data_IF_637854934226
#
_entry.id   IF_637854934226
#
_cell.length_a   1.000
_cell.length_b   1.000
_cell.length_c   1.000
_cell.angle_alpha   90.00
_cell.angle_beta   90.00
_cell.angle_gamma   90.00
#
_symmetry.space_group_name_H-M   'P 1'
#
loop_
_entity.id
_entity.type
_entity.pdbx_description
1 polymer ?
#
# COMPACT_ATOMS: atom_id res chain seq x y z
N UNK A 1 -1.08 -21.38 -13.85
CA UNK A 1 -2.20 -21.66 -12.97
C UNK A 1 -3.00 -20.84 -12.97
N UNK A 2 -2.59 -19.35 -12.42
CA UNK A 2 -3.60 -17.94 -12.87
C UNK A 2 -4.58 -17.88 -14.49
N UNK A 3 -3.94 -18.31 -15.35
CA UNK A 3 -4.87 -18.79 -16.28
C UNK A 3 -5.61 -19.69 -16.40
N UNK A 4 -5.26 -20.63 -15.93
CA UNK A 4 -6.47 -22.14 -15.43
C UNK A 4 -7.66 -21.88 -14.46
N UNK A 5 -6.95 -21.03 -13.34
CA UNK A 5 -8.00 -20.32 -12.26
C UNK A 5 -8.00 -19.05 -11.95
N UNK A 6 -8.13 -18.85 -12.72
CA UNK A 6 -8.81 -16.66 -12.89
C UNK A 6 -9.45 -16.27 -11.93
N UNK A 7 -10.46 -17.18 -11.53
CA UNK A 7 -11.33 -16.70 -10.17
C UNK A 7 -10.67 -16.70 -8.60
N UNK A 8 -11.06 -16.37 -7.91
CA UNK A 8 -11.49 -17.07 -6.70
C UNK A 8 -12.14 -18.07 -6.48
N UNK A 9 -11.80 -19.39 -5.94
CA UNK A 9 -12.43 -20.41 -6.27
C UNK A 9 -11.73 -21.51 -5.08
N UNK A 10 -12.36 -22.80 -5.00
CA UNK A 10 -11.66 -23.76 -3.95
C UNK A 10 -10.17 -23.88 -4.13
N UNK A 11 -9.57 -23.88 -4.96
CA UNK A 11 -8.46 -24.04 -5.29
C UNK A 11 -7.33 -22.96 -4.47
N UNK A 12 -7.57 -21.48 -5.16
CA UNK A 12 -7.31 -20.59 -3.98
C UNK A 12 -7.40 -20.38 -2.66
N UNK A 13 -8.95 -20.49 -2.04
CA UNK A 13 -9.14 -20.88 -0.96
C UNK A 13 -8.47 -21.93 0.16
N UNK A 14 -8.25 -23.02 -0.68
CA UNK A 14 -6.94 -24.03 0.00
C UNK A 14 -5.78 -23.43 0.37
N UNK A 15 -5.65 -22.35 -0.66
CA UNK A 15 -4.53 -21.62 0.32
C UNK A 15 -4.18 -20.80 0.69
N UNK A 16 -5.27 -19.87 1.09
CA UNK A 16 -5.66 -19.14 2.09
C UNK A 16 -6.04 -19.56 3.66
N UNK A 17 -4.60 -19.12 4.48
CA UNK A 17 -4.66 -19.04 5.60
C UNK A 17 -6.01 -19.03 6.93
N UNK A 18 -6.43 -20.13 7.44
CA UNK A 18 -7.30 -19.23 8.08
C UNK A 18 -6.37 -18.90 9.68
N UNK A 19 -6.55 -17.68 9.41
CA UNK A 19 -5.63 -16.38 10.48
C UNK A 19 -6.66 -16.34 11.80
N UNK A 20 -8.23 -16.71 12.14
CA UNK A 20 -8.46 -16.77 13.63
C UNK A 20 -7.80 -18.30 13.76
N UNK A 21 -8.01 -19.27 13.63
CA UNK A 21 -7.32 -20.56 14.20
C UNK A 21 -5.21 -20.38 14.95
N UNK A 22 -4.66 -19.38 14.58
CA UNK A 22 -3.49 -19.07 15.18
C UNK A 22 -3.77 -18.37 16.44
N UNK A 23 -3.25 -19.27 17.17
CA UNK A 23 -3.55 -18.50 18.94
C UNK A 23 -1.97 -18.73 19.32
N UNK A 24 -1.04 -19.21 18.87
CA UNK A 24 0.08 -19.04 19.09
C UNK A 24 0.65 -18.27 19.69
N UNK A 25 2.00 -17.90 20.88
CA UNK A 25 2.56 -16.42 20.86
C UNK A 25 3.06 -16.10 19.16
N UNK A 26 3.07 -15.05 18.97
CA UNK A 26 4.06 -14.32 17.70
C UNK A 26 4.85 -13.72 17.54
N UNK A 27 5.84 -13.37 16.82
CA UNK A 27 6.47 -12.12 16.54
C UNK A 27 6.32 -11.85 15.16
N UNK A 28 5.60 -10.83 14.84
CA UNK A 28 5.66 -10.63 13.18
C UNK A 28 6.43 -9.12 12.71
N UNK A 29 7.12 -9.82 11.51
CA UNK A 29 7.60 -8.71 10.66
C UNK A 29 6.67 -8.19 9.64
N UNK A 30 7.14 -6.83 9.62
CA UNK A 30 6.49 -6.57 8.25
C UNK A 30 7.37 -5.15 7.42
N UNK A 31 7.75 -5.16 6.07
CA UNK A 31 8.06 -3.89 5.50
C UNK A 31 7.65 -3.56 4.77
N UNK A 32 7.55 -1.80 4.13
CA UNK A 32 7.14 -1.37 3.58
C UNK A 32 7.70 -1.38 2.05
N UNK A 33 8.66 -1.87 2.01
CA UNK A 33 9.73 -2.23 0.95
C UNK A 33 9.04 -2.86 -0.38
N UNK A 34 8.32 -3.44 0.04
CA UNK A 34 7.74 -4.29 -1.22
C UNK A 34 6.28 -4.56 -1.21
N UNK A 35 5.44 -5.16 -2.61
CA UNK A 35 3.99 -5.14 -2.39
C UNK A 35 3.73 -6.88 -1.92
N UNK A 36 4.82 -7.45 -2.08
CA UNK A 36 4.49 -9.16 -1.95
C UNK A 36 4.38 -9.73 -0.66
N UNK A 37 4.55 -9.18 1.02
CA UNK A 37 4.53 -9.71 1.95
C UNK A 37 3.36 -8.86 2.71
N UNK A 38 3.53 -7.44 2.86
CA UNK A 38 3.16 -6.63 3.63
C UNK A 38 1.39 -6.73 4.15
N UNK A 39 0.67 -6.85 3.14
CA UNK A 39 -0.66 -7.37 3.40
C UNK A 39 -0.91 -8.83 4.46
N UNK A 40 -0.09 -9.62 3.69
CA UNK A 40 -0.25 -10.81 4.56
C UNK A 40 0.14 -10.41 6.07
N UNK A 41 1.56 -9.73 6.23
CA UNK A 41 1.95 -9.70 7.71
C UNK A 41 0.64 -9.44 8.21
N UNK A 42 0.21 -7.78 8.06
CA UNK A 42 -0.49 -6.81 8.51
C UNK A 42 -1.73 -7.80 8.89
N UNK A 43 -2.44 -8.44 7.88
CA UNK A 43 -3.59 -9.47 7.97
C UNK A 43 -3.38 -10.39 8.90
N UNK A 44 -2.09 -11.36 8.83
CA UNK A 44 -2.01 -12.71 9.79
C UNK A 44 -1.73 -11.68 11.22
N UNK A 45 -0.90 -10.67 11.96
CA UNK A 45 -1.12 -9.99 12.95
C UNK A 45 -1.90 -9.46 13.29
N UNK A 46 -2.96 -8.96 12.57
CA UNK A 46 -4.70 -8.28 12.93
C UNK A 46 -5.37 -9.44 13.24
N UNK A 47 -5.74 -10.32 12.53
CA UNK A 47 -6.77 -11.41 12.50
C UNK A 47 -6.49 -12.85 13.14
N UNK A 48 -5.27 -13.06 13.81
CA UNK A 48 -5.11 -13.91 14.66
C UNK A 48 -5.55 -14.09 15.81
N UNK A 49 -5.77 -14.72 16.37
CA UNK A 49 -6.69 -14.86 17.83
C UNK A 49 -5.17 -15.01 18.85
N UNK A 50 -4.02 -15.35 18.58
CA UNK A 50 -3.05 -14.95 19.40
C UNK A 50 -3.15 -13.41 20.44
N UNK A 51 -3.43 -14.21 21.71
CA UNK A 51 -3.56 -12.62 22.64
C UNK A 51 -2.19 -12.02 22.97
N UNK A 52 -0.65 -13.35 22.33
CA UNK A 52 0.45 -12.83 22.76
C UNK A 52 1.53 -12.75 21.35
N UNK A 53 0.85 -10.95 20.48
CA UNK A 53 1.89 -11.33 19.25
C UNK A 53 2.10 -9.60 19.38
N UNK A 54 3.16 -9.65 18.72
CA UNK A 54 4.15 -8.37 18.34
C UNK A 54 4.28 -8.07 17.05
N UNK A 55 4.21 -6.68 16.58
CA UNK A 55 4.08 -6.16 15.09
C UNK A 55 5.28 -5.21 15.57
N UNK A 56 6.58 -5.53 14.74
CA UNK A 56 7.81 -4.64 13.90
C UNK A 56 7.68 -4.74 12.67
N UNK A 57 7.26 -3.09 12.32
CA UNK A 57 7.22 -2.76 10.89
C UNK A 57 8.33 -1.89 10.63
N UNK A 58 9.56 -2.05 9.51
CA UNK A 58 10.61 -1.34 9.19
C UNK A 58 10.50 -1.07 7.55
N UNK A 59 11.45 -0.15 8.00
CA UNK A 59 11.73 0.60 6.63
C UNK A 59 12.45 0.39 5.36
N UNK A 60 13.62 -0.91 5.51
CA UNK A 60 14.31 -1.49 4.93
C UNK A 60 13.45 -2.58 4.28
N UNK A 61 14.78 -2.86 2.91
CA UNK A 61 14.45 -4.71 2.66
C UNK A 61 14.38 -5.31 3.17
N UNK A 62 13.96 -6.43 3.24
CA UNK A 62 13.59 -7.90 3.98
C UNK A 62 14.96 -8.81 4.76
N UNK A 63 15.62 -9.26 3.45
CA UNK A 63 16.76 -9.76 4.02
C UNK A 63 17.89 -8.85 4.70
N UNK A 64 17.94 -7.65 4.37
CA UNK A 64 18.86 -6.40 5.06
C UNK A 64 17.98 -6.38 6.62
N UNK A 65 17.05 -6.14 6.57
CA UNK A 65 16.20 -6.58 8.10
C UNK A 65 17.18 -7.94 8.98
N UNK A 66 16.69 -8.66 8.13
CA UNK A 66 16.39 -10.28 9.14
C UNK A 66 18.00 -10.35 9.11
N UNK A 67 19.24 -10.38 8.74
CA UNK A 67 20.32 -10.08 8.80
C UNK A 67 21.11 -9.46 10.16
N UNK A 68 20.33 -8.19 10.85
CA UNK A 68 21.06 -7.19 11.10
C UNK A 68 20.97 -7.73 12.42
N UNK A 69 22.20 -7.47 13.49
CA UNK A 69 22.37 -8.28 15.09
C UNK A 69 21.52 -7.91 15.66
N UNK A 70 20.87 -6.68 16.08
CA UNK A 70 19.77 -5.92 16.84
C UNK A 70 18.19 -6.75 16.53
N UNK A 71 18.01 -7.20 15.38
CA UNK A 71 16.87 -7.91 14.75
C UNK A 71 16.60 -9.47 14.99
N UNK A 72 17.70 -10.34 14.77
CA UNK A 72 18.00 -11.24 15.48
C UNK A 72 18.04 -11.45 16.54
N UNK A 73 18.74 -10.34 17.30
CA UNK A 73 18.64 -10.71 19.32
C UNK A 73 17.62 -10.33 19.67
N UNK A 74 16.55 -9.74 18.81
CA UNK A 74 14.96 -9.25 19.08
C UNK A 74 14.49 -10.71 19.16
N UNK A 75 14.61 -11.47 17.99
CA UNK A 75 14.14 -13.05 17.62
C UNK A 75 14.54 -14.02 18.90
N UNK A 76 15.64 -14.03 19.07
CA UNK A 76 16.25 -14.81 19.61
C UNK A 76 15.30 -14.63 21.51
N UNK A 77 15.43 -13.54 21.69
CA UNK A 77 14.66 -12.85 22.81
C UNK A 77 13.30 -13.55 22.92
N UNK A 78 12.44 -13.35 21.90
CA UNK A 78 11.39 -13.61 21.79
C UNK A 78 11.35 -15.72 21.87
N UNK A 79 11.97 -16.11 20.94
CA UNK A 79 12.39 -17.99 21.07
C UNK A 79 12.54 -18.35 22.76
N UNK A 80 14.10 -17.31 23.15
CA UNK A 80 14.14 -17.87 24.55
C UNK A 80 12.63 -17.83 25.40
N UNK A 81 12.11 -16.29 25.85
CA UNK A 81 10.70 -16.56 26.04
C UNK A 81 10.15 -17.67 26.54
N UNK A 82 9.26 -17.68 25.12
CA UNK A 82 8.62 -19.00 24.89
C UNK A 82 8.96 -20.31 24.16
N UNK A 83 10.49 -20.79 24.33
CA UNK A 83 10.53 -22.06 23.68
C UNK A 83 11.06 -22.54 25.06
N UNK A 84 12.32 -22.12 26.17
CA UNK A 84 12.93 -22.01 26.90
C UNK A 84 12.55 -21.57 28.05
N UNK A 85 11.51 -20.81 27.97
CA UNK A 85 10.61 -20.26 29.54
C UNK A 85 11.53 -18.91 30.01
N UNK A 86 12.49 -18.43 29.82
CA UNK A 86 13.47 -17.26 30.04
C UNK A 86 13.02 -16.28 30.35
N UNK A 87 12.62 -15.50 31.54
CA UNK A 87 12.51 -14.15 31.93
C UNK A 87 13.40 -13.26 31.95
N UNK A 88 13.76 -13.31 30.48
CA UNK A 88 13.99 -12.25 29.62
C UNK A 88 13.67 -10.65 29.58
N UNK A 89 12.12 -10.42 30.32
CA UNK A 89 11.01 -9.15 29.79
C UNK A 89 11.21 -8.77 28.72
N UNK A 90 10.74 -10.29 27.80
CA UNK A 90 10.63 -10.29 26.41
C UNK A 90 9.15 -9.32 26.81
N UNK A 91 7.96 -9.39 27.55
CA UNK A 91 6.86 -9.23 27.74
C UNK A 91 6.32 -7.40 27.62
N UNK A 92 7.26 -7.03 28.17
CA UNK A 92 7.21 -5.25 28.31
C UNK A 92 7.88 -4.88 26.84
N UNK A 93 8.49 -5.19 26.10
CA UNK A 93 8.50 -4.88 24.80
C UNK A 93 7.37 -4.58 23.94
N UNK A 94 6.88 -3.50 23.56
CA UNK A 94 6.02 -2.67 23.44
C UNK A 94 5.09 -3.97 21.77
N UNK A 95 4.18 -4.00 21.91
CA UNK A 95 3.00 -4.96 21.41
C UNK A 95 3.22 -4.19 19.26
N UNK A 96 3.41 -3.31 19.28
CA UNK A 96 3.43 -2.38 18.02
C UNK A 96 4.73 -1.44 17.86
N UNK A 97 5.65 -1.82 17.26
CA UNK A 97 6.98 -0.87 16.86
C UNK A 97 6.75 -0.56 15.20
N UNK A 98 6.48 0.44 14.72
CA UNK A 98 6.56 1.19 13.62
C UNK A 98 7.73 2.04 13.00
N UNK A 99 8.37 1.93 11.91
CA UNK A 99 9.10 2.56 10.84
C UNK A 99 8.58 3.91 10.61
N UNK A 100 8.86 5.29 10.62
CA UNK A 100 7.86 6.20 9.13
C UNK A 100 8.79 6.07 8.00
N UNK A 101 8.18 6.65 7.22
CA UNK A 101 9.39 6.91 5.63
C UNK A 101 9.30 7.70 5.75
N UNK A 102 10.68 8.72 5.48
CA UNK A 102 10.57 10.37 5.55
C UNK A 102 10.95 10.65 3.92
N UNK A 103 11.65 9.40 3.22
CA UNK A 103 12.20 9.75 2.10
C UNK A 103 13.28 10.60 1.47
N UNK A 104 13.55 10.50 0.19
CA UNK A 104 15.07 11.48 0.13
C UNK A 104 16.00 10.96 1.19
N UNK A 105 16.69 11.86 1.39
CA UNK A 105 18.40 11.99 1.93
C UNK A 105 17.98 11.72 3.70
N UNK A 106 16.28 12.15 4.27
CA UNK A 106 16.07 11.99 5.33
C UNK A 106 16.29 10.64 6.29
N UNK A 107 16.91 10.78 7.36
CA UNK A 107 16.82 9.49 7.97
C UNK A 107 15.32 8.96 8.67
N UNK A 108 15.03 7.90 8.51
CA UNK A 108 13.44 6.91 8.89
C UNK A 108 13.55 6.92 10.14
N UNK A 109 12.34 7.32 10.75
CA UNK A 109 11.77 7.07 12.24
C UNK A 109 11.91 5.57 12.29
N UNK A 110 12.59 4.92 13.05
CA UNK A 110 12.84 3.66 13.38
C UNK A 110 12.06 2.91 14.90
N UNK A 111 11.59 1.83 15.31
CA UNK A 111 10.99 1.13 16.09
C UNK A 111 10.06 2.48 16.89
N UNK A 112 9.24 3.34 16.58
CA UNK A 112 8.23 4.22 17.55
C UNK A 112 7.31 3.11 17.80
N UNK A 113 7.12 2.99 19.18
CA UNK A 113 6.14 2.33 19.93
C UNK A 113 4.79 2.76 19.62
N UNK A 114 3.87 2.43 19.00
CA UNK A 114 2.02 2.22 19.00
C UNK A 114 1.56 1.72 20.03
N UNK A 115 0.00 1.81 19.85
CA UNK A 115 -0.38 1.12 20.60
C UNK A 115 -1.23 0.05 19.79
N UNK A 116 -1.33 0.22 18.73
CA UNK A 116 -2.32 -0.80 17.53
C UNK A 116 -1.62 -0.24 15.93
N UNK A 117 -1.68 -0.98 15.42
CA UNK A 117 -1.58 -0.63 13.72
C UNK A 117 -2.79 -0.80 12.44
N UNK A 118 -3.13 0.26 12.31
CA UNK A 118 -2.89 1.57 12.32
C UNK A 118 -3.67 1.86 13.68
N UNK A 119 -2.63 3.38 14.41
CA UNK A 119 -2.71 3.23 16.26
C UNK A 119 -4.06 4.05 16.24
N UNK A 120 -4.46 3.65 17.22
CA UNK A 120 -6.32 4.22 17.95
C UNK A 120 -6.45 5.81 17.64
N UNK A 121 -5.37 6.78 17.47
CA UNK A 121 -5.44 7.96 17.09
C UNK A 121 -5.32 8.58 16.02
N UNK A 122 -5.72 7.46 14.88
CA UNK A 122 -5.51 7.54 13.47
C UNK A 122 -6.92 8.56 13.26
N UNK A 123 -6.81 9.28 12.45
CA UNK A 123 -7.65 9.96 11.46
C UNK A 123 -8.13 9.71 9.92
N UNK A 124 -9.10 8.89 9.81
CA UNK A 124 -9.43 8.77 8.53
C UNK A 124 -9.88 10.23 7.79
N UNK A 125 -9.04 10.62 6.95
CA UNK A 125 -9.25 11.86 6.04
C UNK A 125 -9.41 11.92 4.55
N UNK A 126 -10.57 12.25 4.31
CA UNK A 126 -11.03 12.15 2.87
C UNK A 126 -10.46 13.24 1.62
N UNK A 127 -9.94 13.06 0.92
CA UNK A 127 -9.65 13.95 -0.51
C UNK A 127 -9.79 13.74 -1.83
N UNK A 128 -10.37 14.42 -1.78
CA UNK A 128 -11.36 14.65 -3.33
C UNK A 128 -10.67 14.69 -4.75
N UNK A 129 -10.75 14.18 -5.89
CA UNK A 129 -9.88 14.52 -6.86
C UNK A 129 -10.49 15.54 -7.52
N UNK A 130 -9.95 16.33 -8.34
CA UNK A 130 -10.19 17.51 -9.46
C UNK A 130 -9.31 17.10 -10.80
N UNK A 131 -9.87 15.96 -11.26
CA UNK A 131 -9.97 15.88 -12.55
C UNK A 131 -9.40 17.28 -13.60
N UNK A 132 -9.65 18.43 -13.54
CA UNK A 132 -9.67 19.91 -14.36
C UNK A 132 -8.38 20.26 -13.96
N UNK A 133 -8.05 19.89 -12.57
CA UNK A 133 -7.00 20.67 -12.08
C UNK A 133 -5.30 19.91 -11.65
N UNK A 134 -5.68 18.80 -11.76
CA UNK A 134 -5.14 17.44 -11.40
C UNK A 134 -4.53 18.14 -9.96
N UNK A 135 -5.24 18.09 -9.01
CA UNK A 135 -5.78 18.26 -7.82
C UNK A 135 -6.26 17.54 -6.29
N UNK A 136 -5.99 17.02 -5.27
CA UNK A 136 -6.60 16.62 -4.55
C UNK A 136 -6.87 17.72 -3.71
N UNK A 137 -8.28 17.72 -2.87
CA UNK A 137 -8.66 18.57 -1.80
C UNK A 137 -9.67 17.67 -0.91
N UNK A 138 -10.01 18.80 0.47
CA UNK A 138 -10.74 18.09 1.14
C UNK A 138 -12.54 18.62 0.95
N UNK A 139 -12.27 19.42 -0.27
CA UNK A 139 -13.70 20.13 -0.28
C UNK A 139 -13.97 18.87 -1.73
N UNK A 140 -15.16 18.38 -1.70
CA UNK A 140 -15.79 17.76 -2.94
C UNK A 140 -16.04 18.70 -4.16
N UNK A 141 -15.37 18.04 -5.40
CA UNK A 141 -15.63 19.48 -6.18
C UNK A 141 -17.45 19.55 -6.72
N UNK A 142 -17.65 20.86 -6.84
CA UNK A 142 -19.07 20.98 -7.95
C UNK A 142 -19.46 20.76 -8.95
N UNK A 143 -18.69 21.09 -10.10
CA UNK A 143 -18.07 20.79 -11.37
C UNK A 143 -17.74 19.22 -11.61
N UNK A 144 -18.44 18.76 -12.79
CA UNK A 144 -17.84 17.58 -12.91
C UNK A 144 -16.82 18.08 -14.39
N UNK A 145 -15.99 16.97 -14.30
CA UNK A 145 -14.71 16.81 -14.45
C UNK A 145 -14.03 15.31 -15.36
N UNK A 146 -13.28 15.70 -16.20
CA UNK A 146 -12.70 14.01 -16.74
C UNK A 146 -11.55 14.20 -16.98
N UNK A 147 -10.44 13.29 -16.79
CA UNK A 147 -9.32 13.44 -17.63
C UNK A 147 -8.91 11.84 -18.02
N UNK A 148 -8.39 11.91 -19.58
CA UNK A 148 -7.53 10.81 -19.79
C UNK A 148 -6.28 10.37 -19.89
N UNK A 149 -6.34 8.89 -20.37
CA UNK A 149 -4.43 8.53 -20.57
C UNK A 149 -4.44 7.43 -21.26
N UNK A 150 -4.03 7.29 -21.95
CA UNK A 150 -3.60 5.57 -23.13
C UNK A 150 -3.27 4.97 -21.88
N UNK A 151 -3.93 3.78 -22.27
CA UNK A 151 -3.97 2.74 -20.79
C UNK A 151 -3.24 1.63 -21.20
N UNK A 152 -2.61 1.34 -23.11
CA UNK A 152 -2.02 0.28 -23.30
C UNK A 152 -0.58 0.33 -23.71
N UNK A 153 -0.17 1.74 -24.21
CA UNK A 153 1.59 1.68 -23.90
C UNK A 153 2.11 1.54 -22.91
N UNK A 154 3.38 1.02 -22.65
CA UNK A 154 4.23 1.24 -21.19
C UNK A 154 4.75 2.41 -21.00
N UNK A 155 4.97 3.34 -21.91
CA UNK A 155 5.39 4.72 -21.68
C UNK A 155 4.70 5.59 -21.46
N UNK A 156 3.65 5.43 -21.10
CA UNK A 156 2.44 6.49 -20.78
C UNK A 156 2.51 6.48 -19.17
N UNK A 157 2.73 7.66 -18.72
CA UNK A 157 2.45 8.10 -17.32
C UNK A 157 1.51 7.94 -16.53
N UNK A 158 0.10 8.15 -17.30
CA UNK A 158 -1.00 8.30 -16.58
C UNK A 158 -1.54 9.92 -16.40
N UNK A 159 -2.70 9.98 -15.53
CA UNK A 159 -2.50 11.28 -14.68
C UNK A 159 -2.43 10.85 -13.35
N UNK A 160 -1.96 11.84 -12.65
CA UNK A 160 -1.67 12.36 -11.74
C UNK A 160 -2.29 13.47 -10.77
N UNK A 161 -2.50 13.52 -9.14
CA UNK A 161 -3.07 14.46 -8.85
C UNK A 161 -2.66 14.52 -7.37
N UNK A 162 -2.08 16.18 -7.07
CA UNK A 162 -1.29 16.36 -5.44
C UNK A 162 -2.57 17.08 -4.96
N UNK A 163 -1.64 16.97 -3.68
CA UNK A 163 -2.03 17.35 -2.28
C UNK A 163 -1.14 18.37 -1.28
N UNK A 164 -1.04 19.17 -0.92
CA UNK A 164 0.08 20.15 -0.53
C UNK A 164 -0.30 19.96 1.19
N UNK A 165 0.67 19.42 1.84
CA UNK A 165 0.37 19.78 3.92
C UNK A 165 0.53 20.69 4.07
N UNK A 166 0.11 21.50 4.87
CA UNK A 166 0.29 22.53 5.88
C UNK A 166 1.01 22.60 7.10
N UNK A 167 1.24 21.58 7.55
CA UNK A 167 1.78 21.18 8.43
C UNK A 167 2.66 19.64 8.31
N UNK A 168 3.34 19.50 9.42
CA UNK A 168 3.63 17.99 9.80
C UNK A 168 2.73 16.77 9.74
N UNK A 169 2.63 15.73 9.04
CA UNK A 169 1.25 14.91 8.31
C UNK A 169 2.07 13.25 8.34
N UNK A 170 1.39 12.41 8.89
CA UNK A 170 1.98 11.42 8.95
C UNK A 170 0.88 10.45 8.21
N UNK A 171 1.14 9.80 7.33
CA UNK A 171 -0.02 8.35 6.81
C UNK A 171 0.84 7.31 7.49
N UNK A 172 -0.05 6.52 8.16
CA UNK A 172 0.22 5.41 8.78
C UNK A 172 -0.50 4.21 8.80
N UNK A 173 -0.67 3.36 7.78
CA UNK A 173 -1.83 2.31 7.89
C UNK A 173 -2.08 2.27 6.33
N UNK A 174 -3.35 1.34 5.79
CA UNK A 174 -3.32 1.14 4.69
C UNK A 174 -4.48 2.19 4.23
N UNK A 175 -4.31 2.79 3.25
CA UNK A 175 -4.95 3.98 2.51
C UNK A 175 -5.94 3.45 1.85
N UNK A 176 -6.73 3.71 0.94
CA UNK A 176 -7.82 3.17 0.21
C UNK A 176 -8.44 4.39 -0.74
N UNK A 177 -8.35 4.16 -2.03
CA UNK A 177 -8.91 5.14 -2.87
C UNK A 177 -10.53 4.38 -3.95
N UNK A 178 -10.96 5.44 -4.00
CA UNK A 178 -12.54 5.38 -4.07
C UNK A 178 -12.67 5.98 -5.96
N UNK A 179 -12.40 5.46 -7.54
CA UNK A 179 -12.40 5.78 -8.41
C UNK A 179 -13.75 5.84 -9.04
N UNK A 180 -14.04 7.09 -10.12
CA UNK A 180 -15.14 6.63 -11.09
C UNK A 180 -14.57 6.74 -12.44
N UNK A 181 -14.51 5.74 -13.00
CA UNK A 181 -13.93 5.80 -14.00
C UNK A 181 -14.88 4.76 -15.49
N UNK A 182 -14.10 5.33 -17.26
CA UNK A 182 -15.02 4.51 -18.04
C UNK A 182 -13.77 4.39 -19.02
N UNK A 183 -13.83 3.32 -19.83
CA UNK A 183 -13.26 3.27 -21.15
C UNK A 183 -14.02 2.92 -22.15
N UNK A 184 -14.31 3.70 -23.20
CA UNK A 184 -15.03 3.90 -24.48
C UNK A 184 -14.17 2.49 -25.72
N UNK A 185 -13.48 2.25 -25.38
CA UNK A 185 -12.63 1.19 -26.57
C UNK A 185 -12.74 -0.17 -25.92
N UNK A 186 -12.76 -1.07 -24.72
CA UNK A 186 -12.98 -1.84 -24.08
C UNK A 186 -14.23 -2.39 -22.84
N UNK A 187 -14.12 -3.57 -22.84
CA UNK A 187 -15.50 -3.93 -21.91
C UNK A 187 -14.93 -4.07 -20.45
N UNK A 188 -13.26 -3.73 -20.07
CA UNK A 188 -12.77 -4.12 -18.60
C UNK A 188 -11.66 -2.91 -18.83
N UNK A 189 -10.76 -2.97 -17.30
CA UNK A 189 -9.79 -1.90 -17.39
C UNK A 189 -9.65 -2.66 -16.48
N UNK A 190 -7.66 -2.95 -16.79
CA UNK A 190 -6.83 -2.83 -15.08
C UNK A 190 -6.31 -1.55 -15.39
N UNK A 191 -6.60 -1.23 -13.32
CA UNK A 191 -6.54 0.02 -13.16
C UNK A 191 -5.52 -0.13 -12.25
N UNK A 192 -3.89 0.90 -12.08
CA UNK A 192 -3.06 0.67 -11.14
C UNK A 192 -2.72 2.32 -10.69
N UNK A 193 -2.57 1.72 -9.35
CA UNK A 193 -2.64 2.94 -8.11
C UNK A 193 -1.43 3.04 -7.53
N UNK A 194 -0.89 4.46 -7.43
CA UNK A 194 0.45 4.84 -6.95
C UNK A 194 0.50 6.09 -6.26
N UNK A 195 1.26 5.99 -4.58
CA UNK A 195 1.12 7.50 -4.19
C UNK A 195 2.68 7.46 -3.91
N UNK A 196 2.75 8.66 -4.50
CA UNK A 196 4.41 9.50 -4.55
C UNK A 196 4.25 10.34 -3.24
N UNK A 197 5.66 10.59 -2.58
CA UNK A 197 6.13 11.52 -1.74
C UNK A 197 6.96 12.86 -3.08
N UNK A 198 6.38 14.22 -2.99
CA UNK A 198 6.93 15.27 -3.68
C UNK A 198 7.67 15.91 -2.84
N UNK A 199 8.92 17.13 -3.00
CA UNK A 199 9.34 17.29 -2.19
C UNK A 199 9.04 19.38 -2.58
N UNK A 200 9.69 20.13 -1.91
CA UNK A 200 8.92 21.32 -1.53
C UNK A 200 9.63 22.44 -3.34
N UNK A 201 10.42 21.65 -3.56
CA UNK A 201 10.56 21.88 -5.55
C UNK A 201 10.21 21.38 -6.14
N UNK A 202 9.38 20.10 -5.90
CA UNK A 202 8.71 19.64 -6.89
C UNK A 202 9.10 18.06 -7.10
N UNK A 203 10.41 17.78 -6.68
CA UNK A 203 11.12 16.46 -7.19
C UNK A 203 10.13 15.45 -6.68
N UNK A 204 10.05 14.58 -7.41
CA UNK A 204 9.45 13.20 -6.73
C UNK A 204 10.60 11.95 -6.31
N UNK A 205 10.36 11.93 -4.42
CA UNK A 205 11.18 11.21 -3.73
C UNK A 205 11.54 9.76 -3.78
N UNK A 206 12.30 9.23 -3.51
CA UNK A 206 12.09 7.81 -3.25
C UNK A 206 12.79 7.66 -1.37
N UNK A 207 11.97 6.34 -0.97
CA UNK A 207 12.72 5.73 0.26
C UNK A 207 14.00 4.65 0.04
N UNK A 208 15.15 4.47 0.59
CA UNK A 208 16.27 3.71 0.16
C UNK A 208 15.66 2.72 1.12
N UNK A 209 15.67 1.31 0.69
CA UNK A 209 15.84 0.16 1.34
C UNK A 209 17.17 -0.49 1.86
N UNK A 210 18.35 0.12 1.39
CA UNK A 210 19.23 -0.14 2.06
C UNK A 210 19.88 1.36 2.38
N UNK A 211 20.03 1.42 3.91
CA UNK A 211 20.36 3.11 4.62
C UNK A 211 21.69 3.50 4.17
N UNK A 212 21.47 4.76 3.75
CA UNK A 212 22.99 5.32 2.63
C UNK A 212 24.37 5.35 3.93
N UNK A 213 23.85 5.41 5.26
CA UNK A 213 25.42 5.12 6.14
C UNK A 213 25.94 3.74 5.73
N UNK A 214 25.13 2.62 5.00
CA UNK A 214 25.69 1.19 4.37
C UNK A 214 26.15 0.92 3.57
N UNK A 215 26.18 1.93 2.69
CA UNK A 215 26.77 2.22 1.62
C UNK A 215 27.86 2.45 1.22
N UNK A 216 28.56 2.33 0.31
CA UNK A 216 30.45 2.11 -0.01
C UNK A 216 30.51 3.80 0.37
N UNK A 217 31.49 4.06 0.98
CA UNK A 217 32.01 5.40 1.21
C UNK A 217 31.93 6.44 0.04
N UNK A 218 31.31 7.01 0.12
CA UNK A 218 31.41 7.97 -1.28
C UNK A 218 30.04 8.32 -2.13
N UNK A 219 29.24 6.70 -2.34
CA UNK A 219 28.63 6.94 -2.90
C UNK A 219 27.42 7.75 -2.39
N UNK A 220 26.87 8.39 -3.65
CA UNK A 220 25.67 9.51 -3.71
C UNK A 220 24.46 8.75 -3.88
N UNK A 221 22.97 9.33 -3.72
CA UNK A 221 21.98 8.58 -3.99
C UNK A 221 21.83 8.64 -5.20
N UNK A 222 22.20 9.55 -6.46
CA UNK A 222 22.14 9.27 -7.46
C UNK A 222 23.03 7.70 -8.41
N UNK A 223 23.80 7.30 -7.96
CA UNK A 223 24.55 6.56 -8.16
C UNK A 223 23.61 4.87 -7.84
N UNK A 224 22.86 4.76 -6.87
CA UNK A 224 22.09 3.67 -6.11
C UNK A 224 20.99 3.73 -7.75
N UNK A 225 21.22 2.11 -7.70
CA UNK A 225 19.75 2.15 -9.01
C UNK A 225 18.78 1.22 -8.70
N UNK A 226 17.70 2.43 -10.00
CA UNK A 226 16.00 2.09 -9.92
C UNK A 226 15.82 0.57 -9.89
N UNK A 227 16.22 0.30 -8.44
CA UNK A 227 15.57 -1.07 -8.53
C UNK A 227 14.99 -1.50 -7.10
N UNK A 228 13.34 -2.41 -7.30
CA UNK A 228 12.98 -2.63 -6.02
C UNK A 228 13.75 -3.12 -4.70
N UNK A 229 14.81 -4.11 -4.89
CA UNK A 229 15.74 -4.28 -4.11
C UNK A 229 17.01 -2.71 -3.00
N UNK A 230 16.72 -1.71 -3.65
CA UNK A 230 17.21 -0.49 -3.48
C UNK A 230 16.47 0.63 -3.03
N UNK A 231 15.62 0.98 -3.63
CA UNK A 231 14.77 1.59 -3.66
C UNK A 231 12.99 1.22 -3.21
N UNK A 232 12.46 2.44 -2.45
CA UNK A 232 10.70 2.34 -2.29
C UNK A 232 10.25 3.46 -2.80
N UNK A 233 9.24 3.32 -3.76
CA UNK A 233 8.77 4.27 -4.80
C UNK A 233 7.53 4.88 -3.86
N UNK A 234 7.00 4.20 -3.07
CA UNK A 234 5.83 4.32 -2.75
C UNK A 234 4.39 3.13 -2.80
N UNK A 235 3.66 3.00 -1.76
CA UNK A 235 2.97 2.20 -1.36
C UNK A 235 1.98 2.01 -3.64
N UNK A 236 1.57 1.16 -3.44
CA UNK A 236 0.61 0.50 -4.88
C UNK A 236 -1.05 0.09 -4.11
N UNK A 237 -1.39 -0.25 -5.34
CA UNK A 237 -2.76 -0.65 -5.26
C UNK A 237 -3.23 -0.84 -7.02
N UNK A 238 -3.83 -2.48 -6.85
CA UNK A 238 -4.71 -2.71 -8.52
C UNK A 238 -5.41 -3.14 -8.05
N UNK A 239 -6.56 -2.81 -9.43
CA UNK A 239 -8.06 -3.90 -9.87
C UNK A 239 -8.11 -3.84 -10.62
N UNK A 240 -8.71 -4.98 -11.43
CA UNK A 240 -9.12 -5.38 -12.95
C UNK A 240 -10.53 -4.75 -12.52
N UNK A 241 -11.10 -4.10 -13.23
CA UNK A 241 -12.28 -3.42 -13.18
C UNK A 241 -13.65 -4.51 -12.86
N UNK A 242 -13.56 -5.51 -14.15
CA UNK A 242 -14.17 -6.70 -13.92
C UNK A 242 -14.75 -7.37 -12.76
N UNK A 243 -13.40 -7.36 -11.67
CA UNK A 243 -13.55 -8.07 -10.54
C UNK A 243 -13.46 -7.06 -9.18
N UNK A 244 -14.65 -5.88 -9.08
CA UNK A 244 -14.44 -4.60 -8.47
C UNK A 244 -15.87 -5.18 -7.06
N UNK A 245 -16.12 -6.64 -7.67
CA UNK A 245 -17.04 -6.75 -6.14
C UNK A 245 -16.45 -6.65 -4.61
N UNK A 246 -17.03 -5.97 -3.89
CA UNK A 246 -16.65 -5.96 -2.47
C UNK A 246 -17.30 -7.16 -2.00
N UNK A 247 -16.79 -7.71 -0.71
CA UNK A 247 -17.59 -8.51 0.31
C UNK A 247 -16.91 -8.04 1.87
N UNK A 248 -17.05 -9.63 2.63
CA UNK A 248 -16.38 -9.56 3.90
C UNK A 248 -15.37 -10.95 3.77
N UNK A 249 -14.87 -10.69 4.28
CA UNK A 249 -13.65 -12.25 4.03
C UNK A 249 -14.36 -13.53 5.21
N UNK A 250 -15.05 -14.40 4.97
CA UNK A 250 -15.82 -15.02 5.16
C UNK A 250 -15.27 -15.78 6.64
N UNK A 251 -13.82 -15.86 6.19
CA UNK A 251 -13.09 -16.38 7.87
C UNK A 251 -13.14 -14.98 9.03
N UNK A 252 -13.30 -14.05 9.36
CA UNK A 252 -13.04 -13.08 9.81
C UNK A 252 -14.61 -12.99 10.87
N UNK A 253 -14.35 -13.58 12.17
CA UNK A 253 -15.24 -13.67 13.26
C UNK A 253 -15.93 -11.95 13.43
N UNK A 254 -17.24 -12.09 13.88
CA UNK A 254 -17.97 -10.53 14.05
C UNK A 254 -17.16 -9.48 14.70
N UNK A 255 -16.77 -9.72 15.68
CA UNK A 255 -15.32 -8.70 16.33
C UNK A 255 -14.44 -8.80 15.83
N UNK A 256 -13.78 -9.16 15.06
CA UNK A 256 -12.45 -9.13 14.01
C UNK A 256 -13.16 -8.24 12.76
N UNK A 257 -14.92 -8.74 11.87
CA UNK A 257 -14.99 -6.97 11.46
C UNK A 257 -15.44 -5.91 11.88
N UNK A 258 -16.13 -5.62 13.23
CA UNK A 258 -16.15 -4.60 13.63
C UNK A 258 -14.52 -3.67 14.16
N UNK A 259 -13.35 -4.76 13.80
CA UNK A 259 -11.93 -4.30 14.33
C UNK A 259 -11.45 -3.66 12.88
N UNK A 260 -12.14 -3.66 11.74
CA UNK A 260 -11.46 -3.39 10.39
C UNK A 260 -11.30 -1.76 10.30
N UNK A 261 -10.09 -1.20 10.03
CA UNK A 261 -10.02 0.02 9.28
C UNK A 261 -11.09 0.57 8.15
N UNK A 262 -11.34 1.36 8.00
CA UNK A 262 -12.72 1.65 7.40
C UNK A 262 -11.55 1.60 5.71
N UNK A 263 -10.78 1.86 5.57
CA UNK A 263 -9.64 1.49 4.41
C UNK A 263 -9.81 0.21 4.24
N UNK A 264 -9.97 -0.80 4.84
CA UNK A 264 -9.97 -2.15 4.66
C UNK A 264 -10.91 -2.83 3.71
N UNK A 265 -10.74 -3.45 2.71
CA UNK A 265 -11.35 -4.14 1.24
C UNK A 265 -11.20 -5.05 1.82
N UNK A 266 -12.30 -5.97 1.38
CA UNK A 266 -12.39 -7.60 0.96
C UNK A 266 -12.58 -7.81 -0.71
N UNK A 267 -11.47 -7.79 -1.41
CA UNK A 267 -12.27 -8.09 -3.14
C UNK A 267 -12.56 -9.29 -3.43
N UNK A 268 -13.81 -10.30 -3.62
CA UNK A 268 -14.84 -11.43 -3.66
C UNK A 268 -14.06 -12.21 -4.49
N UNK A 269 -13.43 -11.63 -5.56
CA UNK A 269 -12.57 -11.94 -6.76
C UNK A 269 -13.08 -13.19 -7.70
N UNK A 270 -14.36 -13.83 -7.35
CA UNK A 270 -14.98 -15.07 -7.45
C UNK A 270 -15.60 -15.06 -9.08
N UNK A 271 -16.07 -14.00 -9.62
CA UNK A 271 -16.36 -13.78 -10.67
C UNK A 271 -16.17 -12.60 -11.46
N UNK A 272 -16.24 -12.60 -12.65
CA UNK A 272 -15.86 -11.20 -13.83
C UNK A 272 -17.62 -11.00 -13.87
N UNK A 273 -17.44 -9.35 -13.46
CA UNK A 273 -19.30 -7.94 -14.61
C UNK A 273 -18.48 -7.39 -15.18
N UNK A 274 -18.44 -7.56 -16.26
CA UNK A 274 -17.76 -7.04 -17.36
C UNK A 274 -18.44 -5.51 -17.38
N UNK A 275 -17.60 -4.29 -17.58
CA UNK A 275 -17.98 -3.21 -18.18
C UNK A 275 -18.48 -2.71 -19.20
N UNK A 276 -19.69 -2.37 -19.52
CA UNK A 276 -19.95 -2.03 -20.68
C UNK A 276 -18.88 -0.87 -21.29
N UNK A 277 -18.48 -1.08 -22.89
CA UNK A 277 -17.36 0.54 -23.12
C UNK A 277 -18.53 1.55 -23.35
N UNK A 278 -17.82 2.71 -22.38
CA UNK A 278 -18.35 3.85 -21.84
C UNK A 278 -19.29 4.42 -20.81
N UNK A 279 -19.20 2.60 -20.46
CA UNK A 279 -20.14 3.24 -19.10
C UNK A 279 -18.78 3.78 -18.02
N UNK A 280 -19.59 4.42 -16.74
CA UNK A 280 -18.87 4.38 -15.34
C UNK A 280 -19.31 4.24 -15.10
N UNK A 281 -17.85 3.29 -14.17
CA UNK A 281 -17.94 2.43 -12.96
C UNK A 281 -17.12 2.71 -11.92
N UNK A 282 -17.95 2.49 -10.43
CA UNK A 282 -16.98 2.57 -9.32
C UNK A 282 -16.33 2.04 -9.06
N UNK A 283 -15.09 1.87 -8.40
CA UNK A 283 -14.44 1.17 -8.25
C UNK A 283 -13.58 1.83 -7.24
N UNK A 284 -13.45 0.68 -6.20
CA UNK A 284 -12.82 0.61 -4.95
C UNK A 284 -11.55 -0.04 -4.88
N UNK A 285 -10.66 0.80 -4.93
CA UNK A 285 -8.84 -0.34 -4.75
C UNK A 285 -8.57 0.11 -3.56
N UNK A 286 -7.39 -0.90 -2.93
CA UNK A 286 -6.97 -0.76 -1.53
C UNK A 286 -5.45 -0.70 -2.34
N UNK A 287 -5.20 0.66 -1.07
CA UNK A 287 -3.53 0.29 -1.24
C UNK A 287 -2.94 -0.22 -0.12
N UNK A 288 -1.73 -0.87 -0.42
CA UNK A 288 -1.36 -1.60 0.57
C UNK A 288 -1.05 -1.26 1.94
N UNK A 289 -0.83 -1.27 3.41
CA UNK A 289 -0.50 -0.65 4.11
C UNK A 289 0.94 -0.12 4.28
N UNK A 290 1.08 1.25 4.96
CA UNK A 290 2.67 2.03 4.35
C UNK A 290 2.54 2.78 5.54
N UNK A 291 4.06 3.68 5.44
CA UNK A 291 4.18 4.74 6.05
C UNK A 291 4.71 6.03 5.19
N UNK A 292 4.47 7.23 5.59
CA UNK A 292 5.02 8.09 4.58
C UNK A 292 4.91 9.41 5.65
N UNK A 293 5.89 10.38 5.72
CA UNK A 293 5.86 11.34 6.49
C UNK A 293 6.00 12.66 5.77
N UNK A 294 5.54 13.35 5.64
CA UNK A 294 5.16 14.75 5.26
C UNK A 294 5.57 15.90 6.27
N UNK A 295 6.37 16.57 5.85
CA UNK A 295 6.53 18.28 6.41
C UNK A 295 5.56 19.05 5.72
N UNK A 296 5.79 20.02 6.37
CA UNK A 296 5.06 21.20 5.60
C UNK A 296 5.54 22.34 4.04
N UNK A 297 5.20 21.97 3.30
CA UNK A 297 5.01 22.30 1.86
C UNK A 297 5.50 20.60 0.85
N UNK A 298 6.30 19.83 1.76
CA UNK A 298 5.90 18.78 0.81
C UNK A 298 4.28 18.25 0.59
N UNK A 299 4.40 17.39 -0.19
CA UNK A 299 2.92 17.21 -1.09
C UNK A 299 2.92 15.51 -1.58
N UNK A 300 1.78 14.77 -1.18
CA UNK A 300 1.33 13.45 -1.88
C UNK A 300 1.16 13.97 -3.34
N UNK A 301 1.31 12.53 -3.92
CA UNK A 301 1.41 12.55 -5.44
C UNK A 301 0.13 11.45 -5.99
N UNK A 302 -0.91 11.43 -6.20
CA UNK A 302 -1.38 10.48 -6.27
C UNK A 302 -1.37 10.06 -7.59
N UNK A 303 -1.14 8.77 -8.29
CA UNK A 303 -0.79 8.34 -9.61
C UNK A 303 -1.86 7.29 -10.22
N UNK A 304 -2.69 7.60 -11.52
CA UNK A 304 -3.64 6.07 -12.15
C UNK A 304 -2.87 6.22 -13.38
N UNK A 305 -2.73 4.90 -13.97
CA UNK A 305 -2.35 4.34 -15.04
C UNK A 305 -2.63 3.04 -15.28
N UNK A 306 -2.78 2.44 -16.53
CA UNK A 306 -3.22 1.79 -17.26
C UNK A 306 -1.96 0.43 -16.99
N UNK A 307 -1.25 0.47 -17.00
CA UNK A 307 -0.17 -0.62 -16.36
C UNK A 307 0.94 -0.79 -14.97
N UNK A 308 1.33 -1.85 -14.74
CA UNK A 308 2.40 -1.82 -13.55
C UNK A 308 3.38 -0.75 -14.06
N UNK A 309 3.65 0.02 -13.09
CA UNK A 309 4.45 0.88 -13.10
C UNK A 309 5.17 1.05 -11.88
N UNK A 310 6.09 -0.02 -11.51
CA UNK A 310 7.34 -0.09 -10.22
C UNK A 310 8.10 0.04 -10.22
N UNK A 311 9.40 -0.09 -9.77
CA UNK A 311 10.52 -0.59 -10.20
C UNK A 311 10.32 -1.65 -10.32
N UNK A 312 11.63 -2.49 -11.38
CA UNK A 312 11.75 -3.78 -11.26
C UNK A 312 12.87 -4.63 -9.87
N UNK A 313 12.51 -6.08 -10.30
CA UNK A 313 13.77 -6.40 -9.22
C UNK A 313 14.54 -6.99 -9.66
N UNK A 314 14.93 -7.19 -10.94
CA UNK A 314 16.15 -7.28 -11.55
C UNK A 314 16.29 -6.24 -13.51
N UNK A 315 17.14 -5.68 -13.69
CA UNK A 315 17.05 -5.53 -14.90
C UNK A 315 16.40 -6.20 -16.16
N UNK A 316 15.73 -5.43 -17.31
CA UNK A 316 14.93 -6.21 -18.20
C UNK A 316 14.11 -7.03 -17.36
N UNK A 317 12.91 -7.45 -16.33
CA UNK A 317 12.18 -8.07 -15.96
C UNK A 317 10.97 -7.60 -16.27
N UNK A 318 10.88 -6.25 -16.61
CA UNK A 318 9.71 -4.92 -16.28
C UNK A 318 8.47 -5.02 -17.65
N UNK A 319 9.36 -5.91 -18.66
CA UNK A 319 8.11 -6.78 -19.60
C UNK A 319 7.91 -8.13 -19.95
N UNK A 320 7.71 -8.86 -18.91
CA UNK A 320 7.70 -10.13 -18.43
C UNK A 320 6.03 -10.09 -18.65
N UNK A 321 5.42 -9.11 -18.40
CA UNK A 321 3.77 -9.51 -18.01
C UNK A 321 3.36 -8.70 -19.28
N UNK A 322 2.12 -9.18 -19.82
CA UNK A 322 1.29 -8.78 -20.98
C UNK A 322 0.01 -7.85 -20.53
N UNK A 323 0.20 -6.37 -20.97
CA UNK A 323 -0.50 -5.58 -20.92
C UNK A 323 -1.50 -5.54 -21.16
N UNK A 324 -3.40 -5.91 -20.76
CA UNK A 324 -4.76 -6.09 -21.24
C UNK A 324 -5.15 -5.14 -21.75
N UNK A 325 -4.72 -3.75 -21.26
CA UNK A 325 -5.35 -2.79 -21.16
C UNK A 325 -5.41 -2.38 -22.73
N UNK A 326 -5.84 -1.76 -23.92
CA UNK A 326 -5.75 -0.97 -25.04
C UNK A 326 -6.67 0.36 -25.28
N UNK A 327 -6.01 1.37 -26.08
CA UNK A 327 -7.44 2.48 -25.22
C UNK A 327 -7.43 3.73 -24.69
N UNK A 328 -8.03 4.08 -24.35
CA UNK A 328 -8.10 5.44 -23.64
C UNK A 328 -9.19 4.67 -21.99
N UNK A 329 -8.77 5.35 -21.01
CA UNK A 329 -9.04 5.24 -19.37
C UNK A 329 -9.76 6.85 -19.71
N UNK A 330 -10.42 7.26 -18.63
CA UNK A 330 -11.03 7.99 -18.58
C UNK A 330 -11.13 8.49 -16.38
N UNK A 331 -11.00 9.11 -16.10
CA UNK A 331 -11.22 9.36 -14.54
C UNK A 331 -11.90 10.36 -14.49
N UNK A 332 -13.25 10.22 -13.51
CA UNK A 332 -14.26 11.22 -13.63
C UNK A 332 -14.32 11.63 -12.48
N UNK A 333 -14.50 12.74 -12.14
CA UNK A 333 -14.78 13.86 -11.09
C UNK A 333 -15.88 14.44 -11.21
N UNK A 334 -16.36 15.14 -9.81
CA UNK A 334 -17.77 16.01 -9.93
C UNK A 334 -18.68 15.77 -8.54
N UNK A 335 -19.37 16.51 -8.23
CA UNK A 335 -20.80 16.06 -7.77
C UNK A 335 -21.27 14.55 -7.90
N UNK A 336 -21.52 14.16 -8.88
CA UNK A 336 -22.08 12.95 -9.30
C UNK A 336 -20.86 11.82 -9.41
N UNK A 337 -19.66 12.17 -9.53
CA UNK A 337 -18.83 11.47 -9.53
C UNK A 337 -17.54 11.87 -8.80
N UNK A 338 -17.92 11.35 -7.21
CA UNK A 338 -17.16 11.91 -6.24
C UNK A 338 -15.58 11.09 -6.36
N UNK A 339 -14.90 10.45 -7.10
CA UNK A 339 -13.53 10.38 -7.13
C UNK A 339 -12.77 10.87 -5.79
N UNK A 340 -12.01 9.77 -5.09
CA UNK A 340 -11.45 10.45 -3.73
C UNK A 340 -10.58 9.57 -3.25
N UNK A 341 -9.46 9.69 -2.57
CA UNK A 341 -8.68 8.91 -1.42
C UNK A 341 -8.99 9.14 -0.15
N UNK A 342 -9.08 7.91 0.64
CA UNK A 342 -9.33 7.80 2.08
C UNK A 342 -7.75 8.00 2.24
N UNK A 343 -7.10 8.69 3.39
CA UNK A 343 -5.60 8.33 4.11
C UNK A 343 -6.01 8.12 5.65
N UNK A 344 -5.13 7.29 6.36
CA UNK A 344 -5.35 7.26 7.82
C UNK A 344 -4.36 8.53 8.17
N UNK A 345 -4.46 9.62 8.76
CA UNK A 345 -3.29 10.59 9.01
C UNK A 345 -3.31 10.73 10.20
N UNK A 346 -1.85 11.13 10.63
CA UNK A 346 -1.51 11.43 12.16
C UNK A 346 -1.17 12.75 12.34
N UNK A 347 -1.17 13.57 12.80
CA UNK A 347 -0.78 14.84 13.14
C UNK A 347 0.01 15.26 14.28
#
# INVERSE_FOLDING_TARGET
MTDKYPHMNEYWRDKTPNLPNTDVPMYVTMSYSTGLHTEGSYRGWKYSSSKDKWLRIHSTQEWHDLYQPENTDDLQRFLDHYLLGKGNGWETTPKVRVSLLRYGDSPDISHRPEDDYPPSRTQYHTLFLDSANAKLSHKKPGSSSTTSYKSGPWEEKGVHFTYAFDKYTEILGPPKIKLFMSTPDQNDMDVFIKLRKVDVDGNVLTSLNVPMKLQPHGTKLEQIDNLVLYRHEGPMGRLRASKRALGQDPMLSEAQVKSQAPTELWLVCDKEEKVPPGTVVELDIPIWPTSMVFNAGESLRLEVCGHINNLHEFPDSGRLHKNLNNGVHSVHSGAEFPSQIMLPLLF
#
